data_IF_267917418903
#
_entry.id   IF_267917418903
#
_cell.length_a   1.000
_cell.length_b   1.000
_cell.length_c   1.000
_cell.angle_alpha   90.00
_cell.angle_beta   90.00
_cell.angle_gamma   90.00
#
_symmetry.space_group_name_H-M   'P 1'
#
loop_
_entity.id
_entity.type
_entity.pdbx_description
1 polymer ?
#
# COMPACT_ATOMS: atom_id res chain seq x y z
N UNK A 1 29.70 -3.63 18.21
CA UNK A 1 28.38 -2.11 18.75
C UNK A 1 27.05 -2.92 18.63
N UNK A 2 26.67 -2.33 19.96
CA UNK A 2 25.07 -2.38 19.81
C UNK A 2 24.63 -1.12 18.84
N UNK A 3 23.31 -1.55 18.02
CA UNK A 3 22.90 -1.23 17.73
C UNK A 3 21.42 -1.19 16.78
N UNK A 4 20.41 -0.57 17.13
CA UNK A 4 18.94 -0.93 17.13
C UNK A 4 18.35 -0.60 15.54
N UNK A 5 17.86 -1.41 14.65
CA UNK A 5 17.50 -1.15 13.24
C UNK A 5 16.06 -0.22 13.64
N UNK A 6 16.15 0.86 13.00
CA UNK A 6 14.75 2.07 13.43
C UNK A 6 14.09 2.04 11.96
N UNK A 7 14.66 1.22 11.05
CA UNK A 7 13.93 1.47 9.80
C UNK A 7 14.76 0.58 8.89
N UNK A 8 14.07 -0.22 8.37
CA UNK A 8 14.78 -1.40 7.42
C UNK A 8 14.66 -1.07 6.02
N UNK A 9 15.52 -1.82 5.31
CA UNK A 9 15.91 -1.01 3.81
C UNK A 9 14.46 -0.92 2.86
N UNK A 10 14.18 -0.02 2.37
CA UNK A 10 12.74 -0.44 1.40
C UNK A 10 13.53 0.78 0.06
N UNK A 11 13.42 0.02 -0.90
CA UNK A 11 13.72 0.12 -2.23
C UNK A 11 15.63 0.55 -2.34
N UNK A 12 15.98 1.46 -3.02
CA UNK A 12 17.01 2.40 -2.88
C UNK A 12 17.14 3.25 -1.16
N UNK A 13 16.55 2.63 -0.53
CA UNK A 13 17.15 3.74 0.77
C UNK A 13 17.46 2.69 1.57
N UNK A 14 18.79 2.41 2.18
CA UNK A 14 19.41 2.13 3.29
C UNK A 14 18.76 1.55 4.64
N UNK A 15 18.92 1.06 5.24
CA UNK A 15 18.54 1.05 6.51
C UNK A 15 18.71 1.92 7.36
N UNK A 16 18.06 2.15 8.36
CA UNK A 16 18.48 3.33 9.22
C UNK A 16 18.84 2.80 10.46
N UNK A 17 19.89 2.70 11.21
CA UNK A 17 20.18 2.66 12.36
C UNK A 17 20.57 3.45 13.93
N UNK A 18 20.06 3.34 14.69
CA UNK A 18 20.51 4.42 15.61
C UNK A 18 21.12 3.43 16.71
N UNK A 19 22.57 4.34 17.54
CA UNK A 19 23.09 3.81 18.74
C UNK A 19 22.26 4.12 19.56
N UNK A 20 21.52 4.81 20.37
CA UNK A 20 20.52 5.33 21.16
C UNK A 20 19.28 4.10 21.07
N UNK A 21 19.31 2.79 22.18
CA UNK A 21 18.26 2.03 22.12
C UNK A 21 16.86 2.11 22.39
N UNK A 22 15.58 2.42 22.39
CA UNK A 22 14.56 2.84 22.32
C UNK A 22 13.57 1.49 22.33
N UNK A 23 13.13 1.17 23.51
CA UNK A 23 12.27 0.08 23.46
C UNK A 23 11.22 0.66 23.89
N UNK A 24 10.01 -0.14 23.19
CA UNK A 24 8.36 0.41 22.84
C UNK A 24 7.59 -0.38 23.92
N UNK A 25 6.95 0.39 24.85
CA UNK A 25 6.11 -0.57 25.69
C UNK A 25 4.44 0.12 25.29
N UNK A 26 3.14 0.13 25.53
CA UNK A 26 1.96 0.54 26.04
C UNK A 26 2.10 2.10 25.95
N UNK A 27 2.15 1.78 26.96
CA UNK A 27 2.59 3.77 27.94
C UNK A 27 3.33 4.29 27.95
N UNK A 28 4.93 3.57 27.77
CA UNK A 28 5.81 4.25 27.56
C UNK A 28 6.90 3.47 26.48
N UNK A 29 7.80 4.61 26.52
CA UNK A 29 9.15 3.93 26.05
C UNK A 29 10.18 4.62 26.43
N UNK A 30 11.08 3.53 26.93
CA UNK A 30 12.53 3.38 27.29
C UNK A 30 13.49 3.49 26.62
N UNK A 31 14.52 4.98 26.75
CA UNK A 31 15.30 4.99 25.76
C UNK A 31 16.91 5.54 26.56
N UNK A 32 17.63 4.99 26.21
CA UNK A 32 19.16 4.59 26.71
C UNK A 32 19.27 6.27 26.72
N UNK A 33 19.02 6.85 27.12
CA UNK A 33 19.90 8.39 27.60
C UNK A 33 18.45 9.00 28.57
N UNK A 34 19.61 9.78 29.50
CA UNK A 34 18.44 10.33 30.44
C UNK A 34 17.65 11.49 30.21
N UNK A 35 16.82 11.66 31.03
CA UNK A 35 15.35 12.17 30.89
C UNK A 35 14.48 11.98 30.45
N UNK A 36 13.08 12.92 30.97
CA UNK A 36 11.51 12.57 30.69
C UNK A 36 10.79 13.30 29.27
N UNK A 37 10.52 12.65 28.61
CA UNK A 37 9.53 13.07 27.41
C UNK A 37 8.55 13.07 27.50
N UNK A 38 7.35 13.84 27.24
CA UNK A 38 5.97 13.53 27.12
C UNK A 38 5.36 12.92 25.58
N UNK A 39 4.55 12.43 25.61
CA UNK A 39 3.60 12.99 24.03
C UNK A 39 3.27 13.93 23.81
N UNK A 40 3.52 14.83 22.17
CA UNK A 40 3.00 16.33 22.27
C UNK A 40 1.30 15.86 22.21
N UNK A 41 1.07 15.07 22.11
CA UNK A 41 -0.76 14.38 21.84
C UNK A 41 -1.38 14.59 23.77
N UNK A 42 -0.97 14.85 24.56
CA UNK A 42 -1.23 15.03 25.76
C UNK A 42 -1.34 16.67 25.78
N UNK A 43 -2.14 17.11 25.32
CA UNK A 43 -1.98 18.81 25.85
C UNK A 43 -2.54 19.04 27.50
N UNK A 44 -3.46 18.28 28.18
CA UNK A 44 -3.46 18.59 29.25
C UNK A 44 -2.59 19.02 30.27
N UNK A 45 -2.18 19.98 30.72
CA UNK A 45 -1.44 20.94 31.92
C UNK A 45 -1.14 19.93 32.76
N UNK A 46 -2.51 19.80 33.71
CA UNK A 46 -2.17 18.63 34.98
C UNK A 46 -1.78 17.16 34.85
N UNK A 47 -2.47 17.04 34.02
CA UNK A 47 -1.44 15.84 32.94
C UNK A 47 -0.61 15.29 32.74
N UNK A 48 -0.07 16.38 32.39
CA UNK A 48 1.29 16.65 31.74
C UNK A 48 2.60 16.56 33.21
N UNK A 49 1.95 17.09 33.89
CA UNK A 49 2.77 17.86 34.82
C UNK A 49 3.28 16.60 36.08
N UNK A 50 1.46 15.74 36.43
CA UNK A 50 1.46 14.92 36.94
C UNK A 50 2.64 13.47 36.42
N UNK A 51 2.60 13.60 35.05
CA UNK A 51 3.35 12.30 34.45
C UNK A 51 5.10 12.59 34.38
N UNK A 52 5.48 14.08 34.17
CA UNK A 52 6.86 14.52 34.27
C UNK A 52 6.93 14.33 35.84
N UNK A 53 6.36 14.62 36.75
CA UNK A 53 6.84 14.20 38.52
C UNK A 53 7.16 12.43 38.35
N UNK A 54 6.16 12.08 37.84
CA UNK A 54 5.99 10.08 38.16
C UNK A 54 7.56 9.83 37.37
N UNK A 55 7.44 10.58 36.33
CA UNK A 55 9.03 10.21 35.14
C UNK A 55 10.13 10.49 35.78
N UNK A 56 10.26 11.57 36.50
CA UNK A 56 11.26 12.22 37.43
C UNK A 56 11.90 11.00 38.55
N UNK A 57 11.05 10.89 39.30
CA UNK A 57 10.97 9.89 40.48
C UNK A 57 11.69 8.31 39.91
N UNK A 58 10.91 7.94 38.22
CA UNK A 58 12.09 6.65 38.01
C UNK A 58 12.89 6.89 37.38
N UNK A 59 13.30 8.02 36.68
CA UNK A 59 14.17 8.09 36.02
C UNK A 59 15.70 8.10 36.94
N UNK A 60 16.43 7.26 36.69
CA UNK A 60 17.82 6.92 37.28
C UNK A 60 18.72 6.13 36.31
N UNK A 61 19.82 5.93 36.48
CA UNK A 61 21.18 5.33 36.03
C UNK A 61 21.13 5.74 34.34
N UNK A 62 20.88 7.31 33.49
CA UNK A 62 21.20 7.32 32.30
C UNK A 62 19.55 6.62 31.52
N UNK A 63 19.01 6.05 32.02
CA UNK A 63 17.77 5.46 31.10
C UNK A 63 16.82 6.60 31.07
N UNK A 64 16.43 6.91 30.45
CA UNK A 64 14.77 7.91 30.35
C UNK A 64 14.21 7.47 29.70
N UNK A 65 12.80 7.89 29.68
CA UNK A 65 11.52 7.43 29.30
C UNK A 65 11.09 8.78 28.61
N UNK A 66 9.67 8.20 27.74
CA UNK A 66 8.73 9.10 26.78
C UNK A 66 7.44 8.32 26.84
N UNK A 67 6.52 9.06 27.82
CA UNK A 67 5.26 8.97 28.31
C UNK A 67 4.41 8.99 26.95
N UNK A 68 3.36 7.95 26.23
CA UNK A 68 3.33 8.04 25.02
C UNK A 68 1.83 8.71 25.40
N UNK A 69 0.87 8.78 24.29
CA UNK A 69 -0.32 9.03 24.33
C UNK A 69 -1.17 8.73 25.33
N UNK A 70 -1.46 7.52 24.97
CA UNK A 70 -1.83 5.88 26.25
C UNK A 70 -1.56 5.91 27.43
N UNK A 71 -0.54 6.71 28.19
CA UNK A 71 -0.22 6.71 29.65
C UNK A 71 -1.80 8.10 30.20
N UNK A 72 -2.11 8.77 29.49
CA UNK A 72 -3.04 9.47 29.95
C UNK A 72 -3.93 9.14 30.43
N UNK A 73 -4.04 9.46 32.28
CA UNK A 73 -6.05 9.49 32.68
C UNK A 73 -5.27 7.95 32.92
N UNK A 74 -4.11 6.96 33.13
CA UNK A 74 -3.41 5.93 33.78
C UNK A 74 -3.46 5.81 35.26
N UNK A 75 -3.49 4.74 35.68
CA UNK A 75 -2.83 4.64 36.80
C UNK A 75 -1.73 4.79 37.73
N UNK A 76 -1.04 5.37 38.17
CA UNK A 76 0.36 5.56 38.27
C UNK A 76 1.34 4.48 38.54
N UNK A 77 0.45 3.02 39.66
CA UNK A 77 0.96 1.40 39.55
C UNK A 77 0.77 1.55 37.93
N UNK A 78 -0.02 1.20 37.52
CA UNK A 78 0.69 0.31 35.77
C UNK A 78 1.84 1.02 35.26
N UNK A 79 1.20 2.00 35.44
CA UNK A 79 2.75 2.83 34.54
C UNK A 79 4.30 2.66 35.31
N UNK A 80 4.45 2.57 36.42
CA UNK A 80 5.78 2.54 37.17
C UNK A 80 5.86 0.64 36.44
N UNK A 81 4.77 0.19 37.12
CA UNK A 81 4.95 -1.96 36.21
C UNK A 81 5.34 -1.66 35.34
N UNK A 82 4.91 -1.42 33.68
CA UNK A 82 5.36 -1.29 32.32
C UNK A 82 7.23 -0.69 32.62
N UNK A 83 7.13 0.67 33.23
CA UNK A 83 9.09 1.09 32.97
C UNK A 83 9.55 0.09 34.07
N UNK A 84 9.31 -0.48 34.85
CA UNK A 84 10.47 -1.65 35.37
C UNK A 84 10.52 -2.74 34.36
N UNK A 85 9.35 -3.02 33.79
CA UNK A 85 9.27 -4.42 33.41
C UNK A 85 9.95 -3.94 31.88
N UNK A 86 9.88 -2.75 31.04
CA UNK A 86 11.01 -2.39 29.99
C UNK A 86 12.67 -1.87 30.32
N UNK A 87 12.65 -1.81 31.97
CA UNK A 87 14.18 -1.60 32.04
C UNK A 87 14.72 -2.88 32.56
N UNK A 88 14.24 -3.77 33.18
CA UNK A 88 14.81 -5.43 33.09
C UNK A 88 14.88 -5.63 31.70
N UNK A 89 13.98 -5.61 30.73
CA UNK A 89 14.24 -6.01 29.36
C UNK A 89 15.64 -5.70 28.87
N UNK A 90 15.64 -3.98 29.09
CA UNK A 90 16.82 -3.47 28.71
C UNK A 90 18.44 -3.64 29.49
N UNK A 91 18.39 -4.12 30.50
CA UNK A 91 19.64 -4.58 31.22
C UNK A 91 19.82 -6.35 30.41
N UNK A 92 19.00 -7.25 30.30
CA UNK A 92 18.79 -8.42 29.77
C UNK A 92 19.53 -8.02 28.38
N UNK A 93 18.83 -7.08 27.47
CA UNK A 93 19.43 -6.91 26.33
C UNK A 93 21.00 -6.21 26.41
N UNK A 94 21.46 -5.56 27.22
CA UNK A 94 22.71 -5.55 27.35
C UNK A 94 23.69 -5.94 27.94
N UNK A 95 23.42 -7.01 28.57
CA UNK A 95 24.45 -8.39 29.11
C UNK A 95 24.03 -9.00 28.32
N UNK A 96 23.23 -9.53 27.07
CA UNK A 96 23.16 -10.33 26.15
C UNK A 96 24.19 -9.78 25.16
N UNK A 97 24.17 -8.76 25.18
CA UNK A 97 24.96 -8.02 24.15
C UNK A 97 26.31 -7.65 23.80
N UNK A 98 27.33 -7.54 25.68
CA UNK A 98 28.14 -7.61 26.48
C UNK A 98 28.97 -9.40 26.08
N UNK A 99 27.70 -10.48 26.06
CA UNK A 99 28.72 -11.82 25.70
C UNK A 99 28.70 -12.23 24.25
N UNK A 100 28.28 -10.98 23.14
CA UNK A 100 28.14 -11.92 21.94
C UNK A 100 29.81 -11.40 21.29
N UNK A 101 30.40 -11.74 20.67
CA UNK A 101 32.07 -11.61 19.99
C UNK A 101 31.33 -11.64 18.11
N UNK A 102 30.57 -12.14 17.73
CA UNK A 102 29.74 -12.17 16.62
C UNK A 102 28.68 -11.06 16.46
N UNK A 103 28.90 -10.70 14.94
CA UNK A 103 27.22 -10.03 14.60
C UNK A 103 26.12 -10.85 14.92
N UNK A 104 24.96 -10.54 15.48
CA UNK A 104 24.28 -11.29 16.08
C UNK A 104 22.89 -10.43 16.10
N UNK A 105 21.35 -11.11 15.68
CA UNK A 105 20.43 -10.06 16.22
C UNK A 105 20.33 -10.52 17.69
N UNK A 106 20.57 -10.01 18.83
CA UNK A 106 20.06 -10.16 20.42
C UNK A 106 18.95 -10.15 21.03
N UNK A 107 18.09 -8.97 20.67
CA UNK A 107 16.74 -9.11 20.40
C UNK A 107 15.60 -8.36 19.80
N UNK A 108 15.06 -9.36 18.93
CA UNK A 108 13.75 -9.14 17.85
C UNK A 108 12.67 -8.31 18.36
N UNK A 109 12.30 -7.07 17.78
CA UNK A 109 11.59 -6.34 17.83
C UNK A 109 9.53 -6.80 17.76
N UNK A 110 8.76 -6.15 18.15
CA UNK A 110 7.51 -6.67 17.39
C UNK A 110 7.57 -6.86 15.72
N UNK A 111 7.17 -7.90 15.64
CA UNK A 111 6.89 -7.62 13.63
C UNK A 111 5.52 -6.72 13.50
N UNK A 112 6.11 -5.87 12.19
CA UNK A 112 5.18 -5.33 11.81
C UNK A 112 4.32 -5.80 10.33
N UNK A 113 3.08 -5.93 10.05
CA UNK A 113 2.03 -6.60 9.26
C UNK A 113 1.68 -5.10 8.57
N UNK A 114 1.87 -4.84 7.55
CA UNK A 114 1.09 -4.20 6.42
C UNK A 114 -0.13 -5.18 5.65
N UNK A 115 -1.05 -5.34 6.12
CA UNK A 115 -2.28 -5.62 5.25
C UNK A 115 -2.82 -4.62 4.73
N UNK A 116 -2.83 -5.25 2.99
CA UNK A 116 -3.73 -4.71 2.23
C UNK A 116 -4.82 -5.19 2.00
N UNK A 117 -5.80 -4.05 1.58
CA UNK A 117 -7.33 -4.63 1.59
C UNK A 117 -7.35 -4.33 -0.14
N UNK A 118 -7.03 -5.27 -0.75
CA UNK A 118 -7.67 -4.84 -2.45
C UNK A 118 -8.75 -4.37 -2.64
N UNK A 119 -8.97 -4.11 -4.31
CA UNK A 119 -10.56 -3.72 -4.17
C UNK A 119 -11.81 -4.93 -3.78
N UNK A 120 -11.57 -6.09 -3.89
CA UNK A 120 -13.19 -7.01 -3.73
C UNK A 120 -13.00 -6.67 -1.75
N UNK A 121 -12.06 -6.96 -0.87
CA UNK A 121 -12.05 -6.59 -0.09
C UNK A 121 -12.42 -4.98 0.55
N UNK A 122 -12.32 -4.03 -0.40
CA UNK A 122 -12.95 -2.50 0.33
C UNK A 122 -14.28 -2.88 -0.28
N UNK A 123 -14.66 -3.73 -1.05
CA UNK A 123 -16.36 -3.52 -1.54
C UNK A 123 -16.87 -4.18 -0.39
N UNK A 124 -16.58 -5.60 0.40
CA UNK A 124 -17.22 -6.49 1.65
C UNK A 124 -17.09 -5.64 2.24
N UNK A 125 -15.99 -4.75 2.74
CA UNK A 125 -16.22 -3.76 4.10
C UNK A 125 -16.95 -3.08 3.79
N UNK A 126 -17.12 -1.95 2.88
CA UNK A 126 -18.67 -1.13 2.46
C UNK A 126 -19.87 -2.18 2.52
N UNK A 127 -19.81 -3.25 2.22
CA UNK A 127 -21.09 -3.93 2.18
C UNK A 127 -21.36 -4.08 3.87
N UNK A 128 -20.54 -4.65 4.80
CA UNK A 128 -20.93 -4.93 5.94
C UNK A 128 -20.81 -3.31 6.97
N UNK A 129 -20.57 -2.51 6.52
CA UNK A 129 -20.54 -0.70 7.18
C UNK A 129 -21.80 -0.59 6.84
N UNK A 130 -22.17 -0.39 5.84
CA UNK A 130 -23.47 -0.19 5.39
C UNK A 130 -24.73 -0.60 6.26
N UNK A 131 -24.77 -2.08 6.86
CA UNK A 131 -25.64 -2.36 8.06
C UNK A 131 -25.52 -1.72 9.21
N UNK A 132 -24.69 -1.42 9.33
CA UNK A 132 -24.77 -0.54 10.93
C UNK A 132 -24.41 0.92 10.93
N UNK A 133 -24.15 1.79 9.82
CA UNK A 133 -23.81 2.96 9.38
C UNK A 133 -24.02 3.81 8.23
N UNK A 134 -24.31 5.28 7.82
CA UNK A 134 -24.58 5.27 6.79
C UNK A 134 -23.15 5.34 6.15
N UNK A 135 -23.12 4.94 4.30
CA UNK A 135 -22.18 4.12 4.13
C UNK A 135 -22.29 5.03 2.22
N UNK A 136 -21.25 5.70 2.04
CA UNK A 136 -21.54 6.53 0.87
C UNK A 136 -21.13 5.04 -0.09
N UNK A 137 -21.61 4.71 -1.62
CA UNK A 137 -20.70 3.77 -2.26
C UNK A 137 -19.32 3.76 -2.41
N UNK A 138 -18.30 2.62 -2.23
CA UNK A 138 -16.64 2.85 -2.60
C UNK A 138 -16.25 3.84 -1.58
N UNK A 139 -16.76 3.18 -0.35
CA UNK A 139 -16.20 4.16 1.05
C UNK A 139 -14.54 4.07 0.92
N UNK A 140 -14.52 2.60 1.24
CA UNK A 140 -13.31 2.83 1.89
C UNK A 140 -12.11 2.59 0.79
N UNK A 141 -12.22 2.72 -0.78
CA UNK A 141 -11.70 3.04 -1.79
C UNK A 141 -11.32 4.78 -1.59
N UNK A 142 -11.88 5.44 -1.49
CA UNK A 142 -12.10 6.93 -1.45
C UNK A 142 -11.50 7.14 0.64
N UNK A 143 -11.91 6.46 0.92
CA UNK A 143 -10.90 6.45 1.94
C UNK A 143 -9.32 5.93 2.40
N UNK A 144 -9.21 5.22 1.00
CA UNK A 144 -7.59 5.58 0.78
C UNK A 144 -7.33 5.80 -0.42
N UNK A 145 -7.95 7.43 -0.34
CA UNK A 145 -7.46 8.29 -1.53
C UNK A 145 -6.78 9.33 -0.96
N UNK A 146 -6.49 9.22 0.08
CA UNK A 146 -5.85 10.29 0.56
C UNK A 146 -6.86 11.11 1.71
N UNK A 147 -5.52 11.99 2.57
CA UNK A 147 -6.73 12.43 3.56
C UNK A 147 -7.41 13.65 3.22
N UNK A 148 -7.47 14.11 1.82
CA UNK A 148 -8.68 15.06 1.86
C UNK A 148 -9.73 14.97 1.29
N UNK A 149 -9.93 14.07 0.20
CA UNK A 149 -11.04 12.70 0.24
C UNK A 149 -11.57 12.31 1.00
N UNK A 150 -10.62 11.70 2.16
CA UNK A 150 -11.24 11.14 3.09
C UNK A 150 -12.27 12.04 4.17
N UNK A 151 -11.89 13.22 3.96
CA UNK A 151 -12.58 14.29 4.91
C UNK A 151 -14.04 14.31 4.28
N UNK A 152 -14.05 14.75 2.86
CA UNK A 152 -15.41 14.28 1.80
C UNK A 152 -16.13 13.41 2.29
N UNK A 153 -15.70 12.31 2.36
CA UNK A 153 -16.50 10.67 2.84
C UNK A 153 -16.95 11.26 4.45
N UNK A 154 -16.67 11.79 5.68
CA UNK A 154 -16.68 12.21 6.36
C UNK A 154 -18.38 13.11 6.19
N UNK A 155 -18.12 13.87 5.45
CA UNK A 155 -19.07 14.94 4.93
C UNK A 155 -20.23 14.22 4.30
N UNK A 156 -20.29 13.78 3.01
CA UNK A 156 -20.92 13.04 2.68
C UNK A 156 -22.05 12.07 3.52
N UNK A 157 -21.69 11.11 4.25
CA UNK A 157 -22.05 10.74 5.32
C UNK A 157 -22.58 11.20 6.48
N UNK A 158 -22.42 11.94 6.88
CA UNK A 158 -23.32 13.06 7.53
C UNK A 158 -24.25 13.70 6.90
N UNK A 159 -24.35 13.88 5.79
CA UNK A 159 -25.76 14.16 4.84
C UNK A 159 -26.79 13.05 4.64
N UNK A 160 -25.68 11.58 4.36
CA UNK A 160 -26.58 10.24 4.53
C UNK A 160 -27.72 9.92 5.81
N UNK A 161 -26.75 10.46 7.68
CA UNK A 161 -27.50 10.56 8.37
C UNK A 161 -28.34 11.50 8.69
N UNK A 162 -28.62 12.39 8.21
CA UNK A 162 -29.65 13.66 8.28
C UNK A 162 -30.62 13.47 7.06
N UNK A 163 -30.61 12.48 6.13
CA UNK A 163 -31.87 11.79 5.20
C UNK A 163 -31.76 12.04 4.30
N UNK A 164 -30.40 13.04 3.64
CA UNK A 164 -30.53 13.46 2.40
C UNK A 164 -30.40 11.97 1.52
N UNK A 165 -30.71 12.27 -0.21
CA UNK A 165 -31.16 11.17 -0.71
C UNK A 165 -29.46 10.59 -1.65
N UNK A 166 -29.33 9.09 -1.18
CA UNK A 166 -27.78 8.53 -1.40
C UNK A 166 -27.75 8.95 -2.46
N UNK A 167 -28.12 8.78 -3.74
CA UNK A 167 -28.09 9.07 -5.07
C UNK A 167 -27.18 10.80 -5.40
N UNK A 168 -28.18 11.14 -4.73
CA UNK A 168 -27.89 12.65 -4.64
C UNK A 168 -26.42 13.41 -3.90
N UNK A 169 -26.35 12.99 -2.76
CA UNK A 169 -25.41 13.20 -2.06
C UNK A 169 -23.80 12.26 -2.44
N UNK A 170 -23.67 11.28 -3.14
CA UNK A 170 -23.13 10.53 -4.17
C UNK A 170 -22.54 10.86 -5.05
N UNK A 171 -23.64 11.78 -6.14
CA UNK A 171 -23.33 12.39 -7.73
C UNK A 171 -22.57 13.85 -6.94
N UNK A 172 -23.13 14.24 -5.68
CA UNK A 172 -22.52 15.92 -5.05
C UNK A 172 -21.05 15.34 -4.98
N UNK A 173 -20.92 14.62 -4.15
CA UNK A 173 -19.68 14.28 -3.23
C UNK A 173 -18.50 13.84 -4.59
N UNK A 174 -18.61 13.37 -5.79
CA UNK A 174 -18.20 12.87 -6.95
C UNK A 174 -17.60 14.11 -7.56
N UNK A 175 -18.63 14.90 -7.92
CA UNK A 175 -18.52 16.45 -8.50
C UNK A 175 -17.54 17.24 -7.22
N UNK A 176 -17.31 16.89 -6.25
CA UNK A 176 -16.63 17.89 -5.53
C UNK A 176 -15.26 17.32 -5.38
N UNK A 177 -14.97 16.04 -5.07
CA UNK A 177 -13.85 15.60 -5.60
C UNK A 177 -13.50 15.68 -7.04
N UNK A 178 -13.69 15.32 -7.85
CA UNK A 178 -13.83 15.55 -9.01
C UNK A 178 -12.14 16.32 -9.09
N UNK A 179 -11.96 17.52 -8.98
CA UNK A 179 -11.03 18.14 -9.23
C UNK A 179 -9.39 17.95 -8.45
N UNK A 180 -9.20 17.04 -7.34
CA UNK A 180 -8.25 16.14 -7.21
C UNK A 180 -7.74 14.96 -7.50
N UNK A 181 -8.17 14.48 -8.40
CA UNK A 181 -8.22 13.22 -9.78
C UNK A 181 -7.40 13.76 -10.81
N UNK A 182 -6.33 12.96 -11.65
CA UNK A 182 -6.11 13.81 -12.76
C UNK A 182 -6.93 13.48 -14.07
N UNK A 183 -6.78 14.39 -15.12
CA UNK A 183 -8.12 14.47 -16.07
C UNK A 183 -6.49 14.27 -17.25
N UNK A 184 -7.46 13.67 -18.86
CA UNK A 184 -7.12 13.75 -19.69
C UNK A 184 -5.83 14.85 -20.60
N UNK A 185 -4.96 14.55 -20.94
CA UNK A 185 -3.35 14.90 -20.67
C UNK A 185 -2.78 15.30 -19.43
N UNK A 186 -2.93 14.60 -18.20
CA UNK A 186 -2.22 14.50 -17.45
C UNK A 186 -1.37 13.33 -17.10
N UNK A 187 0.18 13.47 -16.74
CA UNK A 187 1.00 12.00 -16.67
C UNK A 187 0.69 11.37 -15.08
N UNK A 188 0.29 10.26 -15.36
CA UNK A 188 0.35 9.70 -13.75
C UNK A 188 0.74 8.71 -13.52
N UNK A 189 1.24 7.91 -12.46
CA UNK A 189 2.00 6.89 -12.20
C UNK A 189 1.02 5.33 -12.09
N UNK A 190 1.72 4.61 -12.23
CA UNK A 190 0.99 2.78 -12.37
C UNK A 190 1.68 2.27 -11.09
N UNK A 191 0.98 1.71 -10.27
CA UNK A 191 1.27 1.08 -9.06
C UNK A 191 1.26 -0.30 -9.01
N UNK A 192 2.28 -1.22 -9.64
CA UNK A 192 2.24 -2.50 -9.51
C UNK A 192 2.72 -3.44 -8.42
N UNK A 193 1.82 -3.75 -8.17
CA UNK A 193 2.07 -4.55 -7.01
C UNK A 193 2.70 -5.50 -6.52
N UNK A 194 3.84 -6.36 -6.03
CA UNK A 194 3.99 -7.84 -6.40
C UNK A 194 3.14 -8.15 -5.19
N UNK A 195 2.69 -10.27 -5.36
CA UNK A 195 2.06 -10.60 -4.42
C UNK A 195 2.95 -10.36 -2.56
N UNK A 196 4.58 -10.21 -2.54
CA UNK A 196 4.91 -10.04 -1.87
C UNK A 196 5.16 -9.13 -0.89
N UNK A 197 4.27 -7.91 -1.57
CA UNK A 197 3.94 -6.45 -1.51
C UNK A 197 5.47 -5.63 -2.09
N UNK A 198 6.02 -6.08 -2.27
CA UNK A 198 6.97 -4.86 -3.62
C UNK A 198 6.00 -3.94 -4.37
N UNK A 199 6.97 -2.94 -4.34
CA UNK A 199 6.01 -1.93 -5.42
C UNK A 199 6.67 -1.61 -6.29
N UNK A 200 6.03 -2.11 -7.72
CA UNK A 200 6.84 -1.46 -9.05
C UNK A 200 6.19 -0.05 -9.74
N UNK A 201 6.80 0.82 -9.36
CA UNK A 201 6.30 2.05 -10.15
C UNK A 201 6.47 2.25 -11.30
N UNK A 202 5.65 2.43 -12.48
CA UNK A 202 5.76 2.38 -13.89
C UNK A 202 5.64 4.17 -14.28
N UNK A 203 5.26 4.11 -15.74
CA UNK A 203 5.49 5.39 -15.64
C UNK A 203 6.95 6.49 -15.66
N UNK A 204 6.03 7.87 -15.93
CA UNK A 204 4.86 8.67 -16.06
C UNK A 204 4.34 7.78 -17.38
N UNK A 205 3.07 7.78 -17.39
CA UNK A 205 2.18 7.40 -18.32
C UNK A 205 0.79 8.12 -18.78
N UNK A 206 1.22 9.10 -19.63
CA UNK A 206 -0.31 10.44 -20.50
C UNK A 206 -1.31 9.91 -20.65
N UNK A 207 -2.01 10.35 -19.84
CA UNK A 207 -3.56 9.96 -20.33
C UNK A 207 -4.11 10.52 -21.35
N UNK A 208 -4.76 9.84 -22.45
CA UNK A 208 -5.01 10.04 -23.43
C UNK A 208 -6.65 10.43 -23.85
N UNK A 209 -7.07 9.56 -23.04
CA UNK A 209 -8.90 9.16 -23.44
C UNK A 209 -8.90 9.04 -21.82
N UNK A 210 -10.19 8.77 -21.27
CA UNK A 210 -10.74 8.76 -19.97
C UNK A 210 -12.41 8.67 -20.50
N UNK A 211 -13.41 7.32 -19.65
CA UNK A 211 -14.91 7.85 -19.23
C UNK A 211 -14.52 9.04 -18.49
N UNK A 212 -15.93 9.66 -18.35
CA UNK A 212 -16.35 10.92 -17.62
C UNK A 212 -16.48 10.48 -16.01
N UNK A 213 -16.53 8.86 -15.33
CA UNK A 213 -16.84 8.17 -14.13
C UNK A 213 -15.11 7.82 -13.85
N UNK A 214 -14.46 7.74 -14.62
CA UNK A 214 -13.02 7.46 -14.82
C UNK A 214 -12.68 5.59 -14.76
N UNK A 215 -13.81 4.89 -14.82
CA UNK A 215 -14.00 3.66 -14.87
C UNK A 215 -13.00 2.81 -15.89
N UNK A 216 -13.16 3.78 -17.26
CA UNK A 216 -12.24 3.24 -18.05
C UNK A 216 -11.00 4.20 -18.69
N UNK A 217 -9.73 4.25 -18.74
CA UNK A 217 -8.76 5.14 -18.66
C UNK A 217 -7.65 4.54 -20.00
N UNK A 218 -7.40 5.13 -21.13
CA UNK A 218 -6.45 4.83 -21.85
C UNK A 218 -4.77 5.93 -21.36
N UNK A 219 -4.08 5.29 -21.77
CA UNK A 219 -3.15 5.46 -21.14
C UNK A 219 -1.32 5.58 -22.26
N UNK A 220 -0.94 6.62 -22.52
CA UNK A 220 0.27 6.29 -23.49
C UNK A 220 1.52 6.35 -22.69
N UNK A 221 2.85 5.41 -23.18
CA UNK A 221 3.63 5.48 -21.96
C UNK A 221 4.76 4.91 -23.75
N UNK A 222 5.90 5.84 -23.72
CA UNK A 222 6.71 6.01 -24.87
C UNK A 222 7.66 4.73 -24.06
N UNK A 223 7.95 4.01 -25.33
CA UNK A 223 9.47 2.84 -24.28
C UNK A 223 10.22 3.61 -24.36
N UNK A 224 10.97 3.22 -23.52
CA UNK A 224 12.66 3.45 -23.16
C UNK A 224 13.34 2.26 -23.23
N UNK A 225 14.80 2.82 -23.61
CA UNK A 225 15.80 1.58 -23.72
C UNK A 225 15.56 0.51 -24.94
N UNK A 226 16.82 -0.61 -24.64
CA UNK A 226 17.24 -1.24 -25.74
C UNK A 226 16.72 -2.64 -25.06
N UNK A 227 16.60 -3.99 -25.78
CA UNK A 227 16.13 -5.10 -25.52
C UNK A 227 14.65 -6.00 -26.03
N UNK A 228 14.28 -6.36 -25.48
CA UNK A 228 13.12 -7.55 -26.25
C UNK A 228 11.66 -6.79 -25.35
N UNK A 229 10.13 -6.97 -25.67
CA UNK A 229 8.95 -6.98 -25.02
C UNK A 229 8.99 -8.02 -24.13
N UNK A 230 8.65 -8.23 -22.93
CA UNK A 230 8.38 -9.08 -22.27
C UNK A 230 7.14 -10.55 -22.90
N UNK A 231 7.76 -11.77 -23.02
CA UNK A 231 6.73 -12.78 -23.73
C UNK A 231 6.55 -12.60 -24.56
N UNK A 232 7.11 -11.20 -25.63
CA UNK A 232 6.44 -11.10 -27.14
C UNK A 232 7.95 -11.80 -28.07
N UNK A 233 8.97 -11.77 -27.72
CA UNK A 233 10.26 -11.98 -28.26
C UNK A 233 10.34 -11.05 -29.52
N UNK A 234 9.88 -9.70 -29.12
CA UNK A 234 10.24 -8.93 -30.27
C UNK A 234 11.17 -7.77 -29.96
N UNK A 235 11.90 -7.17 -30.68
CA UNK A 235 13.19 -5.89 -30.44
C UNK A 235 12.27 -4.46 -30.04
N UNK A 236 12.68 -3.87 -28.81
CA UNK A 236 12.41 -2.45 -28.60
C UNK A 236 13.14 -1.87 -29.67
N UNK A 237 12.36 -0.64 -30.22
CA UNK A 237 13.07 0.23 -31.25
C UNK A 237 12.61 1.47 -30.79
N UNK A 238 13.59 2.32 -30.93
CA UNK A 238 13.48 3.83 -30.51
C UNK A 238 12.03 4.69 -31.44
N UNK A 239 11.35 5.09 -30.86
CA UNK A 239 10.56 5.67 -31.23
C UNK A 239 9.09 4.24 -30.66
N UNK A 240 9.34 3.46 -30.55
CA UNK A 240 8.26 2.48 -29.72
C UNK A 240 7.21 3.33 -28.62
N UNK A 241 5.88 2.85 -29.09
CA UNK A 241 4.78 2.97 -27.71
C UNK A 241 4.05 2.16 -27.14
N UNK A 242 3.23 2.09 -25.99
CA UNK A 242 2.65 1.32 -25.75
C UNK A 242 0.95 2.51 -25.46
N UNK A 243 0.19 1.73 -25.52
CA UNK A 243 -1.17 2.16 -25.00
C UNK A 243 -1.82 1.31 -24.30
N UNK A 244 -1.96 1.52 -23.34
CA UNK A 244 -2.87 0.69 -22.15
C UNK A 244 -4.01 0.99 -21.78
N UNK A 245 -5.01 0.50 -21.60
CA UNK A 245 -6.49 0.14 -21.17
C UNK A 245 -6.88 -0.35 -19.87
N UNK A 246 -6.88 0.83 -18.91
CA UNK A 246 -7.72 0.43 -17.27
C UNK A 246 -8.87 0.34 -17.19
N UNK A 247 -9.28 -0.57 -17.06
CA UNK A 247 -11.19 -0.31 -16.19
C UNK A 247 -11.30 -0.77 -14.92
N UNK A 248 -11.49 -0.20 -14.55
CA UNK A 248 -11.62 0.21 -12.37
C UNK A 248 -12.67 -1.00 -12.51
N UNK A 249 -12.45 -2.04 -11.63
CA UNK A 249 -12.40 -3.24 -11.28
C UNK A 249 -12.50 -4.74 -11.63
N UNK A 250 -11.74 -4.30 -12.92
CA UNK A 250 -11.49 -5.64 -14.28
C UNK A 250 -9.47 -6.76 -13.49
N UNK A 251 -9.99 -7.69 -13.50
CA UNK A 251 -8.89 -8.45 -13.67
C UNK A 251 -7.82 -8.09 -14.41
N UNK A 252 -7.85 -7.79 -15.33
CA UNK A 252 -6.57 -7.73 -16.36
C UNK A 252 -6.62 -6.24 -16.92
N UNK A 253 -5.51 -5.95 -17.49
CA UNK A 253 -5.60 -4.96 -18.39
C UNK A 253 -4.65 -5.02 -19.74
N UNK A 254 -5.19 -4.67 -20.88
CA UNK A 254 -4.65 -4.81 -21.91
C UNK A 254 -3.50 -3.69 -22.56
N UNK A 255 -2.25 -4.02 -22.80
CA UNK A 255 -1.01 -3.04 -23.21
C UNK A 255 -1.19 -3.65 -24.79
N UNK A 256 -1.24 -2.54 -25.59
CA UNK A 256 -0.57 -2.88 -27.10
C UNK A 256 0.46 -1.93 -27.12
N UNK A 257 1.15 -2.55 -28.17
CA UNK A 257 2.52 -1.57 -28.08
C UNK A 257 2.60 -1.72 -29.71
N UNK A 258 3.00 -0.25 -29.94
CA UNK A 258 3.39 -0.34 -31.60
C UNK A 258 4.49 0.40 -31.67
N UNK A 259 4.96 0.44 -33.15
CA UNK A 259 6.02 1.03 -33.18
C UNK A 259 5.46 2.50 -33.65
N UNK A 260 6.93 3.32 -34.22
CA UNK A 260 7.04 5.10 -34.74
C UNK A 260 5.86 5.17 -35.58
N UNK A 261 5.18 4.17 -36.30
CA UNK A 261 4.68 4.02 -37.80
C UNK A 261 3.20 3.73 -37.34
N UNK A 262 3.13 3.44 -36.20
CA UNK A 262 1.84 3.22 -35.31
C UNK A 262 0.91 1.62 -35.96
N UNK A 263 2.07 1.23 -35.96
CA UNK A 263 2.05 -0.63 -36.59
C UNK A 263 2.00 -1.49 -35.20
N UNK A 264 1.11 -2.20 -35.02
CA UNK A 264 1.24 -3.18 -34.17
C UNK A 264 2.50 -4.13 -33.97
N UNK A 265 2.86 -4.27 -32.81
CA UNK A 265 4.34 -5.02 -32.17
C UNK A 265 3.65 -6.38 -31.75
N UNK A 266 2.61 -5.98 -30.62
CA UNK A 266 2.02 -7.13 -29.83
C UNK A 266 1.11 -6.66 -29.46
N UNK A 267 0.70 -7.43 -28.19
CA UNK A 267 -0.61 -6.95 -27.48
C UNK A 267 -0.12 -8.02 -25.92
N UNK A 268 0.32 -7.28 -24.71
CA UNK A 268 -0.09 -7.87 -23.38
C UNK A 268 -1.06 -7.84 -22.75
N UNK A 269 -1.29 -8.70 -22.08
CA UNK A 269 -2.42 -8.80 -21.34
C UNK A 269 -1.91 -9.29 -19.84
N UNK A 270 -1.97 -8.24 -18.84
CA UNK A 270 -1.78 -8.54 -17.42
C UNK A 270 -2.86 -9.18 -16.50
N UNK A 271 -2.91 -10.39 -15.68
CA UNK A 271 -3.94 -10.76 -15.01
C UNK A 271 -3.00 -10.17 -13.46
N UNK A 272 -4.13 -9.28 -12.87
CA UNK A 272 -4.06 -8.88 -11.50
C UNK A 272 -5.16 -9.01 -10.52
N UNK A 273 -5.51 -8.53 -9.76
CA UNK A 273 -6.77 -7.95 -8.69
C UNK A 273 -7.44 -7.25 -9.11
N UNK A 274 -8.40 -6.90 -9.53
CA UNK A 274 -9.22 -5.36 -9.69
C UNK A 274 -8.84 -4.55 -9.54
N UNK A 275 -8.68 -3.33 -11.07
CA UNK A 275 -7.51 -2.27 -10.82
C UNK A 275 -8.40 -1.62 -9.97
N UNK A 276 -7.96 -0.69 -9.54
CA UNK A 276 -8.53 0.74 -8.15
C UNK A 276 -7.86 2.09 -9.29
N UNK A 277 -8.61 2.60 -9.31
CA UNK A 277 -8.58 4.09 -9.70
C UNK A 277 -8.26 5.26 -8.49
N UNK A 278 -6.96 6.03 -8.43
CA UNK A 278 -6.71 6.70 -7.43
C UNK A 278 -6.25 8.32 -7.90
N UNK A 279 -6.69 9.12 -7.07
CA UNK A 279 -5.77 10.41 -7.10
C UNK A 279 -4.37 10.66 -7.59
N UNK A 280 -4.01 9.57 -7.01
CA UNK A 280 -2.06 9.20 -7.65
C UNK A 280 -2.23 8.63 -8.71
N UNK A 281 -3.15 8.03 -9.44
CA UNK A 281 -2.72 7.19 -10.56
C UNK A 281 -3.49 5.80 -10.02
N UNK A 282 -2.65 4.76 -11.00
CA UNK A 282 -3.72 3.43 -11.02
C UNK A 282 -2.94 2.37 -10.21
N UNK A 283 -3.65 1.40 -9.11
CA UNK A 283 -2.59 0.43 -8.19
C UNK A 283 -3.64 -0.85 -8.93
N UNK A 284 -2.81 -1.95 -9.01
CA UNK A 284 -3.41 -3.39 -8.13
C UNK A 284 -2.16 -3.82 -8.09
N UNK A 285 -2.52 -5.57 -7.58
CA UNK A 285 -1.99 -6.10 -7.28
C UNK A 285 -2.07 -7.40 -8.25
N UNK A 286 -0.60 -7.84 -8.98
CA UNK A 286 -0.09 -8.54 -9.98
C UNK A 286 -0.08 -9.71 -9.44
N UNK A 287 -0.93 -10.36 -10.37
CA UNK A 287 -1.04 -12.03 -9.88
C UNK A 287 0.36 -13.00 -11.06
N UNK A 288 1.02 -12.63 -11.10
CA UNK A 288 2.37 -13.14 -11.89
C UNK A 288 2.21 -13.50 -13.54
N UNK A 289 0.68 -13.93 -13.62
CA UNK A 289 0.59 -14.28 -14.85
C UNK A 289 0.02 -13.41 -15.70
N UNK A 290 0.45 -13.49 -17.25
CA UNK A 290 0.18 -12.57 -18.36
C UNK A 290 -0.04 -13.38 -19.41
N UNK A 291 -0.86 -12.66 -20.33
CA UNK A 291 -0.83 -13.39 -21.76
C UNK A 291 -0.08 -12.43 -23.04
N UNK A 292 0.90 -12.80 -24.00
CA UNK A 292 1.03 -12.14 -24.82
C UNK A 292 0.36 -12.44 -26.37
N UNK A 293 0.13 -11.85 -27.07
CA UNK A 293 -0.15 -12.52 -28.43
C UNK A 293 0.33 -11.43 -29.43
N UNK A 294 1.39 -11.94 -30.40
CA UNK A 294 2.03 -11.63 -31.29
C UNK A 294 1.24 -11.05 -32.30
N UNK A 295 1.71 -10.77 -33.33
CA UNK A 295 0.90 -10.35 -34.77
C UNK A 295 0.48 -11.67 -35.37
N UNK A 296 0.61 -12.87 -35.39
CA UNK A 296 0.28 -14.06 -35.76
C UNK A 296 -0.63 -14.36 -35.08
N UNK A 297 -1.11 -13.79 -33.90
CA UNK A 297 -2.35 -14.19 -33.77
C UNK A 297 -1.96 -15.15 -32.24
N UNK A 298 -1.10 -15.60 -32.47
CA UNK A 298 -0.45 -16.86 -31.38
C UNK A 298 -0.86 -16.23 -30.01
N UNK A 299 -1.34 -16.93 -29.03
CA UNK A 299 -1.55 -16.87 -27.76
C UNK A 299 -0.20 -17.23 -27.01
N UNK A 300 0.12 -17.12 -26.32
CA UNK A 300 1.34 -17.66 -25.04
C UNK A 300 0.98 -16.94 -23.80
N UNK A 301 0.62 -17.94 -22.88
CA UNK A 301 0.52 -17.96 -21.17
C UNK A 301 1.45 -17.80 -20.83
N UNK A 302 2.30 -17.04 -19.91
CA UNK A 302 3.57 -17.06 -19.21
C UNK A 302 3.52 -17.04 -17.46
N UNK A 303 4.75 -17.42 -17.11
CA UNK A 303 4.95 -17.21 -15.32
C UNK A 303 3.86 -18.21 -14.49
N UNK A 304 2.72 -18.99 -15.10
CA UNK A 304 1.85 -19.34 -13.95
C UNK A 304 2.28 -20.24 -13.03
N UNK A 305 3.69 -20.73 -13.50
CA UNK A 305 4.56 -21.12 -12.39
C UNK A 305 4.40 -20.50 -11.01
N UNK A 306 5.24 -19.07 -11.38
CA UNK A 306 5.72 -18.23 -9.99
C UNK A 306 3.67 -18.16 -9.49
N UNK A 307 2.84 -17.78 -10.12
CA UNK A 307 1.48 -17.79 -9.15
C UNK A 307 1.32 -18.68 -8.68
N UNK A 308 1.25 -19.97 -9.37
CA UNK A 308 1.37 -21.38 -8.32
C UNK A 308 2.24 -21.36 -6.89
N UNK A 309 3.45 -20.66 -6.94
CA UNK A 309 4.36 -20.71 -5.92
C UNK A 309 4.12 -19.44 -4.82
N UNK A 310 2.87 -18.86 -5.84
CA UNK A 310 2.77 -17.72 -4.84
C UNK A 310 1.75 -17.84 -3.57
N UNK A 311 0.83 -18.92 -4.27
CA UNK A 311 0.00 -19.26 -3.26
C UNK A 311 0.73 -20.39 -2.49
N UNK A 312 1.66 -21.38 -2.90
CA UNK A 312 1.75 -22.13 -2.02
C UNK A 312 2.78 -22.03 -0.74
N UNK A 313 3.51 -20.95 -0.96
CA UNK A 313 4.24 -19.85 0.00
C UNK A 313 3.28 -19.17 0.60
N UNK A 314 1.67 -18.74 0.73
CA UNK A 314 0.57 -17.89 1.08
C UNK A 314 0.87 -17.27 0.74
N UNK A 315 1.33 -16.25 -0.03
CA UNK A 315 1.41 -14.68 -0.30
C UNK A 315 -0.12 -14.60 -1.47
N UNK A 316 -0.36 -15.36 -1.63
CA UNK A 316 -2.02 -15.23 -2.67
C UNK A 316 -2.91 -16.68 -1.81
N UNK A 317 -4.08 -15.97 -2.01
CA UNK A 317 -4.91 -16.86 -1.49
C UNK A 317 -5.37 -18.12 -2.44
N UNK A 318 -5.19 -19.32 -1.85
CA UNK A 318 -5.86 -20.26 -3.08
C UNK A 318 -7.18 -20.11 -3.63
N UNK A 319 -7.98 -19.24 -2.89
CA UNK A 319 -9.47 -19.12 -3.84
C UNK A 319 -9.77 -18.28 -4.81
N UNK A 320 -8.52 -17.55 -5.33
CA UNK A 320 -7.99 -16.78 -6.52
C UNK A 320 -7.56 -17.59 -7.62
N UNK A 321 -7.23 -19.06 -7.24
CA UNK A 321 -6.58 -19.72 -8.34
C UNK A 321 -7.62 -20.05 -9.74
N UNK A 322 -9.19 -20.51 -9.30
CA UNK A 322 -10.02 -21.09 -9.87
C UNK A 322 -10.46 -19.62 -11.29
N UNK A 323 -10.44 -18.48 -10.16
CA UNK A 323 -11.00 -17.23 -11.12
C UNK A 323 -9.34 -16.84 -11.98
N UNK A 324 -8.40 -16.78 -12.02
CA UNK A 324 -7.32 -16.57 -12.69
C UNK A 324 -7.23 -17.36 -13.80
N UNK A 325 -7.25 -19.41 -13.67
CA UNK A 325 -7.40 -19.82 -14.79
C UNK A 325 -8.44 -19.82 -15.61
N UNK A 326 -9.84 -19.03 -14.91
CA UNK A 326 -11.21 -18.83 -16.07
C UNK A 326 -10.81 -17.53 -16.48
N UNK A 327 -9.51 -16.56 -15.95
CA UNK A 327 -9.61 -15.53 -16.87
C UNK A 327 -8.44 -15.71 -18.20
N UNK A 328 -7.51 -16.85 -17.94
CA UNK A 328 -6.62 -16.93 -19.03
C UNK A 328 -7.77 -17.87 -20.22
N UNK A 329 -8.45 -18.27 -19.79
CA UNK A 329 -9.54 -19.24 -20.87
C UNK A 329 -10.50 -17.87 -21.81
N UNK A 330 -10.80 -17.28 -20.62
CA UNK A 330 -11.73 -15.65 -21.43
C UNK A 330 -10.63 -15.14 -22.02
N UNK A 331 -9.05 -15.15 -22.11
CA UNK A 331 -8.27 -14.34 -23.06
C UNK A 331 -8.03 -15.29 -23.96
N UNK A 332 -8.00 -16.68 -24.04
CA UNK A 332 -7.52 -17.37 -25.17
C UNK A 332 -8.46 -17.89 -25.73
N UNK A 333 -10.09 -17.44 -25.42
CA UNK A 333 -11.02 -17.70 -26.58
C UNK A 333 -11.65 -16.25 -27.05
N UNK A 334 -11.02 -15.16 -26.24
CA UNK A 334 -11.55 -13.55 -27.04
C UNK A 334 -10.18 -13.38 -28.64
N UNK A 335 -11.25 -13.02 -29.29
CA UNK A 335 -10.72 -12.68 -30.43
C UNK A 335 -10.02 -10.65 -30.31
N UNK A 336 -9.08 -11.24 -30.76
CA UNK A 336 -8.54 -9.41 -30.97
C UNK A 336 -8.15 -8.79 -32.20
N UNK A 337 -8.34 -7.74 -32.40
CA UNK A 337 -7.88 -6.74 -33.65
C UNK A 337 -6.44 -6.66 -33.78
N UNK A 338 -5.82 -6.93 -34.68
CA UNK A 338 -4.22 -7.09 -34.71
C UNK A 338 -3.87 -6.13 -36.15
N UNK A 339 -4.76 -4.79 -36.42
CA UNK A 339 -4.85 -4.42 -37.41
C UNK A 339 -4.09 -2.90 -36.74
#
# INVERSE_FOLDING_TARGET
ILVQINRESAGRKHPYLLKEIRIPGKYVILIDKPGVKISRKIVDKNCREKLYNLGRKLVKDNIGLIWRSSSKNKDEEILIEEYNSLKELYYKIISNAEEENTPKMIWGSQYFIDIEFPYLSKIFLDNIRSKVAPTIKNHHRFRASGPIISRYVDMAERLLERGDKPENVYKKFLNTIDKYYFCEGDYIKIYHVKPDGKVIVMGPAKVIEMSWDRSKIYVERRIMGRGVYDGLDIEKEEGDYAITVFEEGKWSYETRYYNRENKLKGIYININTPIEVYPFGIRYIDLEVDVTIGKDGIKKVHDLSLFKNAIKIGFLNPKIEERVLNLIMEVENKQFQLD
#
